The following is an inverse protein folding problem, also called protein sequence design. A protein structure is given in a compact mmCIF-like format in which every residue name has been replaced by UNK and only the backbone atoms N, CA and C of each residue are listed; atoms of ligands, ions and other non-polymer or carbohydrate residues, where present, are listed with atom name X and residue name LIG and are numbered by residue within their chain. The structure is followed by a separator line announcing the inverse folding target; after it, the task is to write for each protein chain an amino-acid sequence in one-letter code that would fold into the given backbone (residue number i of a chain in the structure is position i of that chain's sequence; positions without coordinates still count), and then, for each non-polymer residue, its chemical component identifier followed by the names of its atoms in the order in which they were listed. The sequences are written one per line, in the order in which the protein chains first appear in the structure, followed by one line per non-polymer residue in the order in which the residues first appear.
data_IF_386660430968
#
_entry.id   IF_386660430968
#
_cell.length_a   1.000
_cell.length_b   1.000
_cell.length_c   1.000
_cell.angle_alpha   90.00
_cell.angle_beta   90.00
_cell.angle_gamma   90.00
#
_symmetry.space_group_name_H-M   'P 1'
#
loop_
_entity.id
_entity.type
_entity.pdbx_description
1 polymer ?
#
# COMPACT_ATOMS: atom_id res chain seq x y z
N UNK A 1 3.06 9.66 -17.78
CA UNK A 1 3.16 10.92 -16.54
C UNK A 1 4.41 10.44 -16.07
N UNK A 2 5.70 11.80 -16.59
CA UNK A 2 6.57 11.28 -15.77
C UNK A 2 6.69 12.16 -14.77
N UNK A 3 6.74 10.99 -13.28
CA UNK A 3 6.33 12.02 -12.13
C UNK A 3 8.54 11.56 -11.45
N UNK A 4 9.29 12.00 -12.50
CA UNK A 4 10.77 12.46 -11.69
C UNK A 4 11.05 13.86 -12.26
N UNK A 5 10.01 14.53 -13.15
CA UNK A 5 10.20 15.51 -13.20
C UNK A 5 9.75 16.54 -12.48
N UNK A 6 10.47 17.34 -11.82
CA UNK A 6 10.24 18.28 -11.02
C UNK A 6 8.83 19.41 -11.55
N UNK A 7 7.98 19.69 -9.89
CA UNK A 7 6.98 20.54 -10.47
C UNK A 7 7.38 21.94 -11.46
N UNK A 8 7.10 22.11 -12.31
CA UNK A 8 7.17 23.48 -13.29
C UNK A 8 5.83 24.23 -13.78
N UNK A 9 5.92 25.54 -14.31
CA UNK A 9 4.73 26.01 -14.55
C UNK A 9 4.07 25.28 -15.80
N UNK A 10 4.92 24.84 -16.62
CA UNK A 10 4.31 23.66 -17.87
C UNK A 10 4.22 22.17 -17.27
N UNK A 11 4.40 21.84 -16.05
CA UNK A 11 3.96 20.45 -15.30
C UNK A 11 3.55 21.00 -14.28
N UNK A 12 2.01 21.15 -13.96
CA UNK A 12 1.59 22.16 -12.81
C UNK A 12 1.48 20.55 -12.05
N UNK A 13 1.22 19.32 -12.42
CA UNK A 13 0.69 18.08 -11.81
C UNK A 13 1.56 17.49 -11.17
N UNK A 14 1.41 17.07 -10.02
CA UNK A 14 1.95 16.80 -8.33
C UNK A 14 1.62 15.18 -8.25
N UNK A 15 2.43 14.58 -8.71
CA UNK A 15 2.17 13.07 -8.55
C UNK A 15 1.98 12.81 -7.15
N UNK A 16 1.49 11.89 -6.82
CA UNK A 16 1.06 11.20 -5.47
C UNK A 16 2.50 10.25 -5.05
N UNK A 17 3.18 10.49 -4.04
CA UNK A 17 3.67 9.71 -3.51
C UNK A 17 3.73 8.31 -2.62
N UNK A 18 3.81 7.62 -3.05
CA UNK A 18 4.28 6.01 -2.89
C UNK A 18 4.92 5.37 -2.21
N UNK A 19 5.52 4.09 -1.26
CA UNK A 19 6.45 3.22 -1.60
C UNK A 19 7.26 2.99 -2.84
N UNK A 20 6.80 2.80 -3.97
CA UNK A 20 7.05 2.73 -5.47
C UNK A 20 7.14 3.74 -6.19
N UNK A 21 7.97 4.47 -7.18
CA UNK A 21 7.84 5.33 -8.00
C UNK A 21 7.12 5.28 -8.86
N UNK A 22 6.23 4.31 -9.49
CA UNK A 22 6.00 4.18 -10.76
C UNK A 22 3.93 3.93 -9.60
N UNK A 23 3.52 4.40 -8.88
CA UNK A 23 2.86 4.15 -8.53
C UNK A 23 1.42 5.19 -9.02
N UNK A 24 2.25 6.46 -10.37
CA UNK A 24 1.52 7.09 -10.38
C UNK A 24 1.51 6.83 -12.26
N UNK A 25 1.21 5.46 -12.88
CA UNK A 25 1.80 4.87 -14.36
C UNK A 25 0.28 5.05 -14.84
N UNK A 26 -0.33 4.16 -13.66
CA UNK A 26 -1.97 3.98 -14.66
C UNK A 26 -2.67 4.32 -13.33
N UNK A 27 -3.94 4.74 -13.52
CA UNK A 27 -5.13 5.08 -12.27
C UNK A 27 -5.71 3.32 -11.43
N UNK A 28 -5.36 2.18 -12.07
CA UNK A 28 -5.45 1.09 -11.68
C UNK A 28 -4.26 0.67 -10.35
N UNK A 29 -2.79 1.24 -10.99
CA UNK A 29 -2.17 0.70 -9.81
C UNK A 29 -2.19 2.04 -8.64
N UNK A 30 -2.76 3.03 -8.91
CA UNK A 30 -2.46 4.15 -7.80
C UNK A 30 -3.41 3.98 -6.66
N UNK A 31 -4.70 3.44 -7.76
CA UNK A 31 -5.78 2.68 -7.10
C UNK A 31 -5.26 1.79 -5.99
N UNK A 32 -4.80 1.02 -6.42
CA UNK A 32 -4.18 -0.01 -5.61
C UNK A 32 -3.24 -0.01 -4.38
N UNK A 33 -2.33 1.18 -4.61
CA UNK A 33 -1.37 2.09 -3.40
C UNK A 33 -2.45 2.64 -2.53
N UNK A 34 -3.39 3.48 -3.24
CA UNK A 34 -4.45 4.09 -2.03
C UNK A 34 -5.03 3.26 -1.34
N UNK A 35 -5.52 2.19 -1.41
CA UNK A 35 -6.44 1.09 -0.60
C UNK A 35 -5.60 0.55 0.19
N UNK A 36 -4.49 0.13 -0.11
CA UNK A 36 -3.54 -0.55 0.88
C UNK A 36 -2.52 0.60 2.08
N UNK A 37 -2.63 1.92 1.82
CA UNK A 37 -1.83 3.23 2.48
C UNK A 37 -3.48 3.36 3.43
N UNK A 38 -4.91 3.19 3.06
CA UNK A 38 -6.11 3.48 3.83
C UNK A 38 -6.04 2.18 4.75
N UNK A 39 -5.95 0.89 4.20
CA UNK A 39 -5.50 0.14 5.05
C UNK A 39 -4.92 -0.51 5.80
N UNK A 40 -3.31 0.55 5.90
CA UNK A 40 -2.87 0.43 7.02
C UNK A 40 -2.74 1.26 8.38
N UNK A 41 -4.15 2.63 8.01
CA UNK A 41 -4.11 3.73 8.53
C UNK A 41 -5.32 3.20 9.56
N UNK A 42 -6.09 2.42 8.39
CA UNK A 42 -7.30 1.52 9.11
C UNK A 42 -6.89 0.74 10.56
N UNK A 43 -5.72 -0.48 10.47
CA UNK A 43 -5.07 -1.10 11.34
C UNK A 43 -4.21 -0.20 11.98
N UNK A 44 -3.98 0.66 12.16
CA UNK A 44 -3.14 1.88 12.88
C UNK A 44 -3.92 2.19 13.98
N UNK A 45 -5.25 2.79 13.41
CA UNK A 45 -6.26 3.61 14.19
C UNK A 45 -7.32 2.24 15.11
N UNK A 46 -6.94 1.18 14.46
CA UNK A 46 -7.60 0.26 15.61
C UNK A 46 -6.49 -0.51 16.84
N UNK A 47 -5.45 -0.55 16.40
CA UNK A 47 -4.05 -0.38 17.40
C UNK A 47 -4.47 0.46 17.92
N UNK A 48 -4.14 2.27 18.32
CA UNK A 48 -4.36 3.02 18.70
C UNK A 48 -5.22 2.99 20.00
N UNK A 49 -6.55 2.56 19.36
CA UNK A 49 -7.47 2.40 20.12
C UNK A 49 -8.17 1.20 21.10
N UNK A 50 -7.16 0.01 20.58
CA UNK A 50 -7.08 -1.01 21.40
C UNK A 50 -5.88 -0.88 22.47
N UNK A 51 -5.08 -0.20 22.26
CA UNK A 51 -4.04 -0.02 23.06
C UNK A 51 -3.38 1.36 23.34
N UNK A 52 -3.66 2.07 24.17
CA UNK A 52 -3.46 3.87 24.59
C UNK A 52 -1.99 3.50 25.05
N UNK A 53 -1.20 2.39 25.14
CA UNK A 53 -0.12 2.26 25.68
C UNK A 53 1.02 2.63 24.50
N UNK A 54 0.81 1.67 23.51
CA UNK A 54 1.93 1.97 22.20
C UNK A 54 2.40 3.01 21.49
N UNK A 55 3.28 3.37 21.39
CA UNK A 55 3.95 4.51 20.68
C UNK A 55 4.02 4.19 19.23
N UNK A 56 3.93 5.45 18.70
CA UNK A 56 3.88 5.66 17.13
C UNK A 56 4.60 4.66 16.23
N UNK A 57 5.86 4.53 16.55
CA UNK A 57 6.63 3.64 16.01
C UNK A 57 6.08 2.18 16.15
N UNK A 58 5.76 1.49 17.42
CA UNK A 58 4.89 0.27 17.33
C UNK A 58 3.86 0.39 16.46
N UNK A 59 2.79 0.93 17.08
CA UNK A 59 1.47 1.39 15.97
C UNK A 59 2.07 0.99 14.50
N UNK A 60 2.67 1.72 13.79
CA UNK A 60 2.97 1.93 12.61
C UNK A 60 3.82 0.50 11.76
N UNK A 61 4.81 -0.02 12.69
CA UNK A 61 5.36 -1.48 12.85
C UNK A 61 4.12 -3.08 12.67
N UNK A 62 3.54 -2.87 13.36
CA UNK A 62 2.30 -3.71 13.43
C UNK A 62 1.26 -3.53 12.57
N UNK A 63 0.84 -2.31 12.37
CA UNK A 63 0.08 -2.13 11.12
C UNK A 63 0.74 -2.77 10.03
N UNK A 64 2.13 -2.23 9.80
CA UNK A 64 2.78 -2.42 8.72
C UNK A 64 2.74 -3.92 8.42
N UNK A 65 3.25 -4.68 9.40
CA UNK A 65 3.14 -6.28 9.54
C UNK A 65 1.93 -6.71 9.15
N UNK A 66 1.24 -6.40 9.41
CA UNK A 66 -0.64 -7.12 9.06
C UNK A 66 -0.73 -6.92 7.65
N UNK A 67 -0.53 -5.62 7.09
CA UNK A 67 -0.76 -5.41 5.78
C UNK A 67 0.06 -6.17 4.88
N UNK A 68 1.60 -6.41 5.35
CA UNK A 68 2.55 -7.28 4.28
C UNK A 68 1.63 -8.92 4.53
N UNK A 69 1.33 -9.06 5.93
CA UNK A 69 0.86 -10.67 5.87
C UNK A 69 -0.40 -10.50 5.00
N UNK A 70 -1.70 -9.81 4.87
CA UNK A 70 -2.95 -10.04 4.16
C UNK A 70 -2.08 -9.90 2.37
N UNK A 71 -0.69 -9.00 2.42
CA UNK A 71 -0.56 -8.93 0.78
C UNK A 71 -0.45 -10.08 0.63
N UNK A 72 0.58 -11.54 1.36
CA UNK A 72 0.83 -12.56 1.20
C UNK A 72 -0.29 -13.26 1.19
N UNK A 73 -1.18 -13.50 1.61
CA UNK A 73 -2.04 -14.42 1.83
C UNK A 73 -2.85 -14.17 0.96
N UNK A 74 -3.05 -13.16 0.52
CA UNK A 74 -4.00 -12.32 -1.28
C UNK A 74 -3.31 -13.19 -2.14
N UNK A 75 -1.65 -13.22 -2.26
CA UNK A 75 -0.80 -13.44 -3.42
C UNK A 75 -0.73 -14.98 -3.69
N UNK A 76 -0.21 -15.34 -2.48
CA UNK A 76 -0.33 -17.20 -2.48
C UNK A 76 -1.27 -17.91 -2.17
N UNK A 77 -2.20 -17.40 -1.36
CA UNK A 77 -3.40 -18.11 -1.22
C UNK A 77 -5.06 -18.24 -2.77
N UNK A 78 -4.90 -17.03 -3.00
CA UNK A 78 -6.10 -16.44 -3.79
C UNK A 78 -5.57 -16.31 -5.52
N UNK A 79 -3.96 -15.47 -5.36
CA UNK A 79 -3.78 -15.36 -6.68
C UNK A 79 -3.22 -15.91 -7.37
N UNK A 80 -1.73 -16.71 -6.82
CA UNK A 80 -0.46 -17.67 -7.74
C UNK A 80 -1.59 -18.99 -8.01
N UNK A 81 -2.76 -19.33 -7.35
CA UNK A 81 -2.98 -20.91 -7.79
C UNK A 81 -3.65 -20.83 -9.16
N UNK A 82 -4.44 -19.23 -9.60
CA UNK A 82 -5.31 -19.52 -10.64
C UNK A 82 -4.09 -18.76 -11.51
N UNK A 83 -2.78 -18.21 -11.49
CA UNK A 83 -1.60 -18.01 -12.68
C UNK A 83 -0.87 -19.23 -12.83
N UNK A 84 -0.49 -19.66 -11.72
CA UNK A 84 0.18 -20.76 -12.14
C UNK A 84 -0.72 -22.30 -12.45
N UNK A 85 -2.14 -22.54 -12.43
CA UNK A 85 -3.12 -23.75 -12.47
C UNK A 85 -2.90 -24.43 -11.37
N UNK A 86 -3.98 -25.38 -11.22
CA UNK A 86 -3.47 -26.19 -9.79
C UNK A 86 -2.32 -27.28 -10.08
N UNK A 87 -1.16 -27.43 -8.86
CA UNK A 87 -0.81 -28.21 -8.99
C UNK A 87 -0.94 -29.51 -9.11
N UNK A 88 -0.95 -30.46 -9.90
CA UNK A 88 -1.10 -31.60 -10.42
C UNK A 88 -0.86 -32.78 -9.38
#
# INVERSE_FOLDING_TARGET
MDCRRNFSVENPIRCFLAGDYRANEQLGLMSMHTIFMREHNRLAALLANQNQRLDGETIFQEARKIVGAQMQHITYYHWLPKVLGEVC
#
